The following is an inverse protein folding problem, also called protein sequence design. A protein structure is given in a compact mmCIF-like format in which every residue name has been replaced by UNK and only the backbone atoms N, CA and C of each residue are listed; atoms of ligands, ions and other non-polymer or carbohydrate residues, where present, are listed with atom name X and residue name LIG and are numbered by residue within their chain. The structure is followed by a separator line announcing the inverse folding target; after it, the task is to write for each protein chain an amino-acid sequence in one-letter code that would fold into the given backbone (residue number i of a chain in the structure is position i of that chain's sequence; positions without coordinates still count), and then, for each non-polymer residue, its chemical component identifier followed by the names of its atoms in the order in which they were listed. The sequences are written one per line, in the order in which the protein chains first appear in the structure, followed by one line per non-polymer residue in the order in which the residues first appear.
data_IF_831969150905
#
_entry.id   IF_831969150905
#
_cell.length_a   1.000
_cell.length_b   1.000
_cell.length_c   1.000
_cell.angle_alpha   90.00
_cell.angle_beta   90.00
_cell.angle_gamma   90.00
#
_symmetry.space_group_name_H-M   'P 1'
#
loop_
_entity.id
_entity.type
_entity.pdbx_description
1 polymer ?
#
# COMPACT_ATOMS: atom_id res chain seq x y z
N UNK A 1 -17.89 15.86 2.10
CA UNK A 1 -16.59 15.10 2.51
C UNK A 1 -16.15 15.92 3.46
N UNK A 2 -15.85 15.71 4.78
CA UNK A 2 -13.95 15.80 4.99
C UNK A 2 -12.83 16.34 4.60
N UNK A 3 -11.53 16.65 3.98
CA UNK A 3 -10.54 16.10 3.59
C UNK A 3 -9.74 15.57 4.45
N UNK A 4 -10.37 15.28 5.53
CA UNK A 4 -9.27 13.89 6.26
C UNK A 4 -9.88 12.38 5.99
N UNK A 5 -11.49 12.26 5.95
CA UNK A 5 -12.39 11.63 5.37
C UNK A 5 -11.68 10.60 4.43
N UNK A 6 -11.84 11.77 3.09
CA UNK A 6 -11.37 11.31 1.72
C UNK A 6 -9.28 10.74 1.79
N UNK A 7 -8.80 11.01 2.89
CA UNK A 7 -7.56 10.54 2.66
C UNK A 7 -7.48 9.46 3.52
N UNK A 8 -8.63 9.02 4.56
CA UNK A 8 -8.23 7.81 5.11
C UNK A 8 -9.12 6.56 4.22
N UNK A 9 -9.78 7.02 3.32
CA UNK A 9 -10.39 6.60 2.14
C UNK A 9 -9.43 6.18 0.88
N UNK A 10 -8.78 6.51 0.45
CA UNK A 10 -7.58 6.84 -0.29
C UNK A 10 -6.96 6.00 0.46
N UNK A 11 -6.00 6.17 1.39
CA UNK A 11 -5.20 5.12 1.89
C UNK A 11 -5.78 3.72 1.94
N UNK A 12 -7.07 3.21 2.53
CA UNK A 12 -7.65 2.22 2.49
C UNK A 12 -7.90 1.40 1.42
N UNK A 13 -8.22 2.00 0.73
CA UNK A 13 -8.07 2.12 -1.06
C UNK A 13 -6.67 0.94 -1.19
N UNK A 14 -5.96 1.92 -1.27
CA UNK A 14 -4.55 1.34 -0.85
C UNK A 14 -3.75 0.28 -0.67
N UNK A 15 -4.45 0.00 0.66
CA UNK A 15 -3.87 -1.25 1.15
C UNK A 15 -4.78 -2.44 0.73
N UNK A 16 -6.05 -2.43 0.63
CA UNK A 16 -6.83 -3.37 -0.45
C UNK A 16 -6.44 -3.68 -1.86
N UNK A 17 -6.22 -2.86 -2.25
CA UNK A 17 -4.89 -2.89 -3.71
C UNK A 17 -3.86 -3.68 -3.38
N UNK A 18 -3.16 -3.16 -2.14
CA UNK A 18 -1.90 -3.82 -2.11
C UNK A 18 -1.44 -5.52 -1.53
N UNK A 19 -3.02 -5.81 -0.59
CA UNK A 19 -3.19 -7.21 -0.58
C UNK A 19 -3.38 -7.57 -1.25
N UNK A 20 -4.31 -7.78 -2.36
CA UNK A 20 -4.44 -8.20 -3.45
C UNK A 20 -3.41 -8.50 -4.42
N UNK A 21 -2.56 -7.44 -4.72
CA UNK A 21 -1.25 -7.92 -5.17
C UNK A 21 -0.56 -8.47 -5.07
N UNK A 22 -0.52 -8.28 -3.30
CA UNK A 22 0.80 -9.43 -2.75
C UNK A 22 -0.10 -10.79 -2.78
N UNK A 23 -1.39 -11.05 -2.73
CA UNK A 23 -1.88 -12.26 -3.55
C UNK A 23 -1.73 -12.64 -4.23
N UNK A 24 -1.91 -11.90 -5.72
CA UNK A 24 -1.25 -12.80 -6.53
C UNK A 24 0.34 -13.22 -6.91
N UNK A 25 0.61 -12.33 -6.04
CA UNK A 25 2.65 -12.44 -6.13
C UNK A 25 2.48 -13.79 -5.50
N UNK A 26 2.29 -14.18 -4.08
CA UNK A 26 1.64 -15.45 -3.54
C UNK A 26 1.61 -16.86 -4.29
N UNK A 27 0.25 -16.64 -5.70
CA UNK A 27 -0.32 -17.38 -6.25
C UNK A 27 0.84 -17.60 -7.11
N UNK A 28 1.59 -16.60 -7.72
CA UNK A 28 2.62 -16.78 -8.59
C UNK A 28 3.46 -17.67 -8.44
N UNK A 29 3.86 -17.62 -6.90
CA UNK A 29 5.31 -18.24 -6.60
C UNK A 29 4.92 -19.98 -6.46
N UNK A 30 3.80 -20.16 -5.84
CA UNK A 30 2.79 -21.37 -5.41
C UNK A 30 2.49 -22.21 -6.74
N UNK A 31 1.79 -21.40 -7.56
CA UNK A 31 0.93 -22.25 -8.77
C UNK A 31 2.55 -22.78 -10.16
N UNK A 32 3.60 -21.27 -10.16
CA UNK A 32 4.86 -21.31 -11.09
C UNK A 32 5.60 -21.20 -10.93
N UNK A 33 6.00 -21.53 -9.32
CA UNK A 33 7.47 -21.87 -8.76
C UNK A 33 8.10 -19.99 -9.47
N UNK A 34 7.61 -19.36 -9.79
CA UNK A 34 8.46 -18.12 -9.76
C UNK A 34 8.64 -16.98 -8.69
N UNK A 35 9.88 -16.70 -8.56
CA UNK A 35 10.61 -15.53 -7.57
C UNK A 35 9.54 -14.85 -6.27
N UNK A 36 8.85 -15.30 -5.41
CA UNK A 36 8.13 -13.96 -4.71
C UNK A 36 8.49 -12.57 -4.31
N UNK A 37 9.78 -12.66 -4.10
CA UNK A 37 10.34 -11.10 -4.11
C UNK A 37 11.14 -10.71 -4.86
N UNK A 38 10.53 -10.83 -6.44
CA UNK A 38 11.08 -9.88 -7.58
C UNK A 38 11.17 -8.75 -7.32
N UNK A 39 12.08 -7.92 -8.11
CA UNK A 39 12.73 -6.71 -8.15
C UNK A 39 11.04 -5.65 -7.84
N UNK A 40 10.01 -6.08 -8.87
CA UNK A 40 8.46 -5.51 -8.99
C UNK A 40 8.13 -5.52 -7.66
N UNK A 41 7.88 -6.83 -6.81
CA UNK A 41 7.22 -6.70 -5.42
C UNK A 41 8.08 -6.10 -4.91
N UNK A 42 9.17 -5.62 -4.43
CA UNK A 42 10.11 -5.23 -3.59
C UNK A 42 9.87 -3.27 -3.82
N UNK A 43 9.95 -3.19 -5.03
CA UNK A 43 9.74 -1.79 -5.17
C UNK A 43 8.35 -1.43 -4.88
N UNK A 44 6.99 -2.09 -5.55
CA UNK A 44 5.59 -1.75 -5.29
C UNK A 44 5.36 -2.00 -3.50
N UNK A 45 6.14 -2.77 -2.80
CA UNK A 45 6.24 -2.72 -1.55
C UNK A 45 6.96 -1.28 -0.78
N UNK A 46 8.32 -1.16 -1.03
CA UNK A 46 8.97 0.26 -0.68
C UNK A 46 7.85 1.12 -1.19
N UNK A 47 6.61 1.50 -2.48
CA UNK A 47 6.62 2.30 -2.65
C UNK A 47 5.30 2.80 -2.01
N UNK A 48 4.52 1.20 -1.53
CA UNK A 48 3.84 1.66 -0.61
C UNK A 48 3.69 2.33 1.03
N UNK A 49 4.96 1.51 1.40
CA UNK A 49 4.99 2.19 2.64
C UNK A 49 5.70 3.66 2.35
N UNK A 50 6.21 4.26 1.36
CA UNK A 50 6.74 5.38 1.47
C UNK A 50 5.08 6.43 1.04
N UNK A 51 4.17 5.82 0.73
CA UNK A 51 2.77 6.23 0.42
C UNK A 51 2.51 6.47 2.46
N UNK A 52 2.57 5.35 2.33
CA UNK A 52 1.78 5.14 4.01
C UNK A 52 2.74 6.73 4.74
N UNK A 53 3.75 6.14 4.67
CA UNK A 53 4.47 7.03 5.42
C UNK A 53 3.94 8.48 5.49
N UNK A 54 4.16 9.01 3.94
CA UNK A 54 3.61 10.36 3.72
C UNK A 54 1.81 10.80 3.88
N UNK A 55 1.13 9.65 4.04
CA UNK A 55 -0.50 9.49 4.58
C UNK A 55 -0.82 9.96 5.89
N UNK A 56 0.45 9.00 6.69
CA UNK A 56 0.45 9.19 8.28
C UNK A 56 1.06 10.35 8.93
N UNK A 57 2.23 11.14 7.91
CA UNK A 57 2.53 12.71 8.31
C UNK A 57 1.81 13.74 8.08
N UNK A 58 0.84 13.68 6.87
CA UNK A 58 -0.05 14.61 6.40
C UNK A 58 -1.24 14.46 7.37
N UNK A 59 -1.62 13.45 7.98
CA UNK A 59 -3.15 13.72 8.66
C UNK A 59 -2.06 13.66 10.39
N UNK A 60 -0.92 13.41 10.61
CA UNK A 60 -0.01 14.20 11.80
C UNK A 60 -0.27 15.70 11.78
N UNK A 61 0.11 16.41 10.84
CA UNK A 61 0.18 17.57 10.78
C UNK A 61 -1.45 17.86 10.79
N UNK A 62 -2.32 17.83 10.16
CA UNK A 62 -3.97 18.06 10.04
C UNK A 62 -4.60 17.98 11.36
N UNK A 63 -4.18 17.14 12.56
CA UNK A 63 -4.61 16.58 13.58
C UNK A 63 -3.80 18.18 14.82
N UNK A 64 -2.95 18.81 14.35
CA UNK A 64 -2.32 19.75 15.31
C UNK A 64 -2.74 21.23 14.93
N UNK A 65 -3.65 21.85 14.04
CA UNK A 65 -4.58 22.59 13.43
C UNK A 65 -6.09 22.77 14.15
#
# INVERSE_FOLDING_TARGET
MDQRKLWVMLFAVSIMVTLIGLGFSVYNYFVFDKPFMTPTTKGLLAAFFLCAAMVAISLSKLSKK
#
